data_IF_029436622221
#
_entry.id   IF_029436622221
#
_cell.length_a   1.000
_cell.length_b   1.000
_cell.length_c   1.000
_cell.angle_alpha   90.00
_cell.angle_beta   90.00
_cell.angle_gamma   90.00
#
_symmetry.space_group_name_H-M   'P 1'
#
loop_
_entity.id
_entity.type
_entity.pdbx_description
1 polymer ?
#
# COMPACT_ATOMS: atom_id res chain seq x y z
N UNK A 1 -24.75 6.02 -1.77
CA UNK A 1 -25.37 4.67 -2.14
C UNK A 1 -24.74 3.66 -1.70
N UNK A 2 -26.12 3.21 -1.79
CA UNK A 2 -25.70 1.18 -1.54
C UNK A 2 -25.11 1.06 -2.31
N UNK A 3 -24.06 -0.22 -2.12
CA UNK A 3 -22.99 -0.98 -2.99
C UNK A 3 -23.85 -2.32 -3.58
N UNK A 4 -24.43 -2.71 -4.48
CA UNK A 4 -24.58 -3.98 -4.09
C UNK A 4 -23.98 -5.25 -5.17
N UNK A 5 -23.79 -6.56 -4.31
CA UNK A 5 -22.98 -7.45 -4.67
C UNK A 5 -23.66 -8.10 -5.79
N UNK A 6 -23.11 -8.48 -7.77
CA UNK A 6 -23.89 -8.37 -8.32
C UNK A 6 -23.77 -9.82 -8.79
N UNK A 7 -23.51 -10.77 -7.66
CA UNK A 7 -23.44 -12.63 -7.33
C UNK A 7 -24.83 -12.81 -6.64
N UNK A 8 -25.03 -11.95 -5.62
CA UNK A 8 -25.72 -12.31 -4.42
C UNK A 8 -26.97 -11.17 -3.88
N UNK A 9 -26.90 -10.17 -4.71
CA UNK A 9 -27.60 -9.05 -4.23
C UNK A 9 -27.59 -8.30 -2.83
N UNK A 10 -27.03 -8.41 -2.27
CA UNK A 10 -26.22 -7.83 -1.16
C UNK A 10 -25.75 -6.78 -1.04
N UNK A 11 -26.54 -5.82 -0.41
CA UNK A 11 -26.13 -4.37 -0.29
C UNK A 11 -25.08 -3.78 0.92
N UNK A 12 -24.01 -3.29 0.71
CA UNK A 12 -23.20 -2.76 1.27
C UNK A 12 -23.19 -1.41 1.31
N UNK A 13 -22.52 -0.54 2.91
CA UNK A 13 -22.81 0.95 2.87
C UNK A 13 -21.54 1.68 2.35
N UNK A 14 -20.28 0.39 2.29
CA UNK A 14 -18.80 0.75 1.53
C UNK A 14 -18.79 -0.29 0.60
N UNK A 15 -17.43 0.14 -0.50
CA UNK A 15 -17.20 -0.95 -1.31
C UNK A 15 -16.21 -1.91 -0.57
N UNK A 16 -15.33 -0.91 0.41
CA UNK A 16 -14.35 -2.16 1.36
C UNK A 16 -15.33 -3.55 1.52
N UNK A 17 -16.44 -2.86 2.20
CA UNK A 17 -17.48 -4.37 2.97
C UNK A 17 -17.98 -5.37 1.43
N UNK A 18 -18.24 -4.71 0.38
CA UNK A 18 -18.37 -5.34 -0.97
C UNK A 18 -17.38 -6.19 -1.17
N UNK A 19 -16.05 -5.84 -0.99
CA UNK A 19 -14.68 -6.46 -1.87
C UNK A 19 -14.30 -7.51 -0.97
N UNK A 20 -14.89 -6.99 0.53
CA UNK A 20 -14.70 -8.45 1.69
C UNK A 20 -15.75 -9.66 2.02
N UNK A 21 -16.66 -9.46 0.87
CA UNK A 21 -18.03 -10.42 0.65
C UNK A 21 -17.52 -11.29 -0.05
N UNK A 22 -17.50 -12.77 0.65
CA UNK A 22 -17.35 -13.95 -0.25
C UNK A 22 -18.47 -14.77 -0.30
N UNK A 23 -18.70 -14.67 -1.69
CA UNK A 23 -20.43 -14.87 -1.83
C UNK A 23 -20.34 -16.86 -2.53
N UNK A 24 -20.50 -17.41 -1.23
CA UNK A 24 -20.89 -18.61 -0.91
C UNK A 24 -21.09 -20.11 -1.69
N UNK A 25 -21.89 -19.25 -2.77
CA UNK A 25 -22.86 -20.01 -4.30
C UNK A 25 -22.82 -19.73 -5.76
N UNK A 26 -21.93 -19.51 -6.05
CA UNK A 26 -21.51 -20.44 -7.74
C UNK A 26 -21.77 -21.71 -8.17
N UNK A 27 -22.96 -22.28 -8.70
CA UNK A 27 -23.19 -22.62 -9.34
C UNK A 27 -23.40 -22.32 -11.06
N UNK A 28 -22.54 -22.94 -11.95
CA UNK A 28 -22.42 -22.76 -13.10
C UNK A 28 -23.49 -23.70 -13.75
N UNK A 29 -24.14 -22.59 -14.99
CA UNK A 29 -25.11 -23.00 -15.84
C UNK A 29 -24.73 -22.39 -17.23
N UNK A 30 -24.21 -23.15 -18.16
CA UNK A 30 -24.16 -22.62 -19.85
C UNK A 30 -25.20 -23.18 -19.89
N UNK A 31 -26.00 -23.09 -21.44
CA UNK A 31 -25.62 -22.07 -22.10
C UNK A 31 -26.32 -21.69 -23.32
N UNK A 32 -25.91 -21.14 -24.55
CA UNK A 32 -26.05 -21.24 -26.11
C UNK A 32 -27.43 -19.84 -26.44
N UNK A 33 -26.56 -18.92 -27.68
CA UNK A 33 -27.37 -18.15 -28.76
C UNK A 33 -26.93 -17.49 -29.93
N UNK A 34 -26.55 -18.03 -30.72
CA UNK A 34 -25.91 -17.29 -31.72
C UNK A 34 -26.40 -15.95 -32.73
N UNK A 35 -25.51 -15.02 -32.85
CA UNK A 35 -25.83 -14.32 -34.18
C UNK A 35 -24.39 -13.73 -34.83
N UNK A 36 -24.34 -14.18 -36.24
CA UNK A 36 -22.85 -13.56 -36.66
C UNK A 36 -23.45 -12.25 -37.53
N UNK A 37 -22.26 -11.09 -37.23
CA UNK A 37 -22.41 -10.13 -38.19
C UNK A 37 -20.93 -9.38 -37.69
N UNK A 38 -20.41 -9.34 -38.82
CA UNK A 38 -19.75 -7.82 -39.51
C UNK A 38 -17.98 -7.81 -39.20
N UNK A 39 -17.65 -8.41 -40.03
CA UNK A 39 -15.93 -8.41 -40.31
C UNK A 39 -15.39 -7.35 -40.73
N UNK A 40 -15.21 -6.28 -40.26
CA UNK A 40 -14.21 -5.21 -40.51
C UNK A 40 -12.79 -5.82 -40.44
N UNK A 41 -12.19 -5.95 -40.90
CA UNK A 41 -10.54 -6.23 -40.66
C UNK A 41 -10.03 -4.76 -40.46
N UNK A 42 -9.94 -4.62 -39.18
CA UNK A 42 -8.89 -3.74 -38.55
C UNK A 42 -7.78 -4.18 -38.47
N UNK A 43 -6.43 -4.02 -39.08
CA UNK A 43 -4.92 -3.98 -39.01
C UNK A 43 -4.59 -3.92 -37.31
N UNK A 44 -5.17 -3.98 -36.60
CA UNK A 44 -4.54 -3.52 -35.03
C UNK A 44 -5.07 -4.53 -34.28
N UNK A 45 -4.35 -5.15 -33.85
CA UNK A 45 -4.63 -6.43 -32.43
C UNK A 45 -5.77 -5.93 -31.55
N UNK A 46 -7.45 -6.40 -31.27
CA UNK A 46 -7.37 -6.41 -30.84
C UNK A 46 -7.13 -5.85 -28.74
N UNK A 47 -7.52 -5.04 -28.06
CA UNK A 47 -6.93 -5.16 -26.84
C UNK A 47 -7.00 -6.03 -26.13
N UNK A 48 -8.02 -7.35 -26.33
CA UNK A 48 -7.79 -8.28 -25.85
C UNK A 48 -6.34 -9.09 -26.29
N UNK A 49 -6.24 -9.57 -27.55
CA UNK A 49 -5.20 -10.12 -28.38
C UNK A 49 -3.60 -9.45 -27.65
N UNK A 50 -4.05 -7.73 -27.48
CA UNK A 50 -2.07 -7.68 -26.94
C UNK A 50 -2.46 -7.73 -25.67
N UNK A 51 -3.72 -8.16 -24.56
CA UNK A 51 -3.31 -8.63 -23.34
C UNK A 51 -3.15 -9.75 -23.14
N UNK A 52 -4.03 -11.24 -23.98
CA UNK A 52 -3.45 -12.40 -23.97
C UNK A 52 -1.70 -12.28 -24.37
N UNK A 53 -1.50 -11.77 -25.34
CA UNK A 53 0.39 -11.57 -26.00
C UNK A 53 1.21 -10.87 -24.61
N UNK A 54 0.95 -9.74 -23.80
CA UNK A 54 1.68 -9.47 -23.00
C UNK A 54 1.72 -10.41 -22.06
N UNK A 55 0.33 -10.88 -21.52
CA UNK A 55 0.39 -12.03 -20.40
C UNK A 55 0.98 -12.96 -20.53
N UNK A 56 1.07 -13.56 -22.00
CA UNK A 56 2.24 -14.82 -22.29
C UNK A 56 3.86 -14.56 -22.01
N UNK A 57 3.97 -12.88 -22.77
CA UNK A 57 5.23 -12.83 -22.60
C UNK A 57 6.09 -12.79 -21.07
N UNK A 58 4.99 -11.78 -20.51
CA UNK A 58 5.67 -11.64 -19.18
C UNK A 58 5.70 -13.11 -18.38
N UNK A 59 4.74 -14.11 -18.50
CA UNK A 59 5.07 -15.47 -18.09
C UNK A 59 6.72 -15.90 -18.34
N UNK A 60 6.91 -15.70 -19.64
CA UNK A 60 7.57 -15.91 -20.39
C UNK A 60 9.01 -15.44 -19.89
N UNK A 61 9.09 -14.47 -19.61
CA UNK A 61 10.12 -13.45 -19.04
C UNK A 61 10.16 -13.83 -17.22
N UNK A 62 9.02 -14.12 -16.52
CA UNK A 62 9.24 -14.81 -15.64
C UNK A 62 10.25 -15.89 -15.35
N UNK A 63 9.75 -16.86 -16.14
CA UNK A 63 10.05 -17.76 -15.91
C UNK A 63 11.54 -18.12 -16.42
N UNK A 64 12.32 -17.27 -17.49
CA UNK A 64 13.42 -16.87 -18.06
C UNK A 64 14.89 -16.39 -16.26
N UNK A 65 13.38 -15.35 -15.99
CA UNK A 65 13.96 -14.97 -14.32
C UNK A 65 14.62 -16.18 -13.77
N UNK A 66 13.46 -16.85 -13.46
CA UNK A 66 13.06 -18.26 -12.37
C UNK A 66 14.14 -18.95 -12.93
N UNK A 67 14.55 -18.95 -13.85
CA UNK A 67 15.91 -20.07 -15.14
C UNK A 67 17.43 -19.10 -14.66
N UNK A 68 17.21 -17.65 -14.03
CA UNK A 68 18.54 -17.61 -13.62
C UNK A 68 18.94 -16.16 -14.70
N UNK A 69 17.90 -15.80 -15.55
CA UNK A 69 18.11 -15.03 -16.63
C UNK A 69 17.87 -13.52 -16.46
N UNK A 70 18.91 -12.64 -15.36
CA UNK A 70 18.50 -11.26 -14.29
C UNK A 70 18.00 -10.64 -15.34
N UNK A 71 18.61 -10.55 -16.43
CA UNK A 71 18.27 -9.49 -17.37
C UNK A 71 16.43 -9.07 -17.64
N UNK A 72 15.70 -10.39 -17.60
CA UNK A 72 14.40 -10.62 -18.59
C UNK A 72 13.51 -9.41 -17.51
N UNK A 73 14.10 -9.27 -16.14
CA UNK A 73 13.23 -9.06 -15.23
C UNK A 73 12.60 -7.19 -15.28
N UNK A 74 13.17 -6.87 -15.96
CA UNK A 74 13.33 -5.07 -16.54
C UNK A 74 12.62 -5.25 -17.37
N UNK A 75 12.74 -6.07 -17.99
CA UNK A 75 11.46 -6.67 -19.61
C UNK A 75 10.19 -7.14 -19.10
N UNK A 76 10.34 -7.75 -18.02
CA UNK A 76 8.72 -8.09 -17.10
C UNK A 76 8.14 -7.19 -16.74
N UNK A 77 8.80 -6.19 -15.51
CA UNK A 77 8.06 -4.89 -15.58
C UNK A 77 7.21 -4.74 -16.36
N UNK A 78 8.41 -4.04 -18.01
CA UNK A 78 7.75 -3.23 -18.90
C UNK A 78 6.50 -4.11 -19.36
N UNK A 79 6.43 -5.49 -19.62
CA UNK A 79 5.46 -6.14 -20.06
C UNK A 79 4.24 -6.15 -19.13
N UNK A 80 4.56 -6.16 -18.12
CA UNK A 80 3.20 -5.98 -16.56
C UNK A 80 2.94 -4.98 -16.94
N UNK A 81 3.14 -3.78 -16.86
CA UNK A 81 2.76 -2.17 -16.93
C UNK A 81 1.99 -2.36 -19.04
N UNK A 82 2.68 -2.65 -19.99
CA UNK A 82 2.15 -3.72 -21.27
C UNK A 82 0.42 -3.85 -21.01
N UNK A 83 0.64 -5.17 -20.40
CA UNK A 83 -0.43 -5.68 -20.06
C UNK A 83 -1.70 -5.07 -18.93
N UNK A 84 -1.33 -4.55 -18.25
CA UNK A 84 -2.56 -3.45 -17.71
C UNK A 84 -3.11 -2.88 -18.54
N UNK A 85 -1.81 -2.00 -18.98
CA UNK A 85 -2.86 -0.74 -19.57
C UNK A 85 -3.51 -1.19 -20.76
N UNK A 86 -3.26 -2.49 -21.63
CA UNK A 86 -3.96 -3.06 -22.32
C UNK A 86 -5.42 -3.85 -22.28
N UNK A 87 -5.35 -4.43 -20.78
CA UNK A 87 -6.37 -4.64 -19.82
C UNK A 87 -7.03 -3.45 -19.37
N UNK A 88 -6.81 -1.89 -19.26
CA UNK A 88 -7.58 -1.02 -19.21
C UNK A 88 -8.16 -0.47 -20.40
N UNK A 89 -7.86 -0.39 -21.43
CA UNK A 89 -8.08 -0.56 -22.89
C UNK A 89 -9.50 -1.05 -22.96
N UNK A 90 -9.25 -2.44 -22.97
CA UNK A 90 -10.40 -3.28 -23.35
C UNK A 90 -12.11 -3.08 -22.10
N UNK A 91 -11.64 -2.75 -21.13
CA UNK A 91 -12.73 -2.52 -20.14
C UNK A 91 -13.31 -1.70 -18.74
N UNK A 92 -14.17 -1.04 -19.19
CA UNK A 92 -13.98 0.33 -18.44
C UNK A 92 -14.59 -0.06 -16.77
N UNK A 93 -15.19 -1.29 -16.77
CA UNK A 93 -15.51 -1.96 -14.85
C UNK A 93 -14.31 -2.05 -14.59
N UNK A 94 -12.54 -2.34 -15.13
CA UNK A 94 -11.41 -2.48 -14.16
C UNK A 94 -11.68 -3.86 -13.84
N UNK A 95 -12.66 -4.76 -14.51
CA UNK A 95 -12.86 -6.07 -14.19
C UNK A 95 -11.08 -6.91 -14.66
N UNK A 96 -10.63 -6.46 -15.95
CA UNK A 96 -9.74 -7.27 -16.65
C UNK A 96 -8.74 -6.37 -16.61
N UNK A 97 -8.60 -5.42 -15.65
CA UNK A 97 -7.59 -5.07 -14.92
C UNK A 97 -7.09 -5.54 -13.91
N UNK A 98 -8.41 -5.74 -13.12
CA UNK A 98 -7.98 -6.80 -12.02
C UNK A 98 -7.45 -8.26 -11.82
N UNK A 99 -7.67 -8.82 -13.35
CA UNK A 99 -8.01 -10.15 -13.31
C UNK A 99 -6.32 -10.52 -14.21
N UNK A 100 -5.91 -9.30 -14.49
CA UNK A 100 -4.02 -9.43 -14.93
C UNK A 100 -3.41 -8.89 -13.68
N UNK A 101 -3.86 -7.93 -12.93
CA UNK A 101 -3.28 -6.85 -11.82
C UNK A 101 -2.81 -8.20 -10.59
N UNK A 102 -3.80 -8.93 -10.05
CA UNK A 102 -3.97 -9.58 -8.89
C UNK A 102 -3.12 -10.85 -8.90
N UNK A 103 -2.76 -11.50 -10.12
CA UNK A 103 -1.94 -13.10 -10.58
C UNK A 103 -0.72 -12.55 -10.29
N UNK A 104 -0.20 -11.23 -10.71
CA UNK A 104 1.30 -11.32 -10.82
C UNK A 104 1.81 -10.34 -9.83
N UNK A 105 0.97 -8.99 -9.15
CA UNK A 105 1.03 -7.90 -8.33
C UNK A 105 2.23 -8.72 -7.35
N UNK A 106 1.95 -10.05 -6.41
CA UNK A 106 2.60 -10.74 -5.87
C UNK A 106 4.49 -11.76 -6.28
N UNK A 107 3.92 -12.16 -7.81
CA UNK A 107 4.86 -12.70 -8.73
C UNK A 107 6.07 -11.64 -8.67
N UNK A 108 5.50 -10.27 -9.46
CA UNK A 108 6.36 -9.75 -10.05
C UNK A 108 7.34 -9.06 -8.61
N UNK A 109 6.49 -8.42 -7.83
CA UNK A 109 7.30 -7.95 -6.17
C UNK A 109 8.38 -8.49 -5.66
N UNK A 110 7.79 -10.37 -5.93
CA UNK A 110 9.14 -11.29 -5.22
C UNK A 110 10.03 -11.16 -6.12
N UNK A 111 9.34 -11.66 -7.57
CA UNK A 111 10.49 -11.26 -8.44
C UNK A 111 11.54 -10.20 -8.23
N UNK A 112 10.94 -8.84 -7.77
CA UNK A 112 11.99 -7.79 -7.54
C UNK A 112 12.94 -7.73 -6.35
N UNK A 113 12.23 -8.46 -5.04
CA UNK A 113 12.64 -8.02 -3.68
C UNK A 113 13.73 -9.63 -3.73
N UNK A 114 13.47 -10.88 -4.39
CA UNK A 114 14.81 -11.64 -4.89
C UNK A 114 15.94 -11.29 -6.04
N UNK A 115 15.50 -10.40 -6.63
CA UNK A 115 16.85 -9.82 -7.48
C UNK A 115 17.60 -8.69 -7.00
N UNK A 116 17.01 -7.78 -6.21
CA UNK A 116 17.67 -6.93 -4.79
C UNK A 116 18.27 -7.49 -4.07
N UNK A 117 18.31 -8.71 -3.29
CA UNK A 117 18.46 -9.41 -2.46
C UNK A 117 19.75 -9.85 -2.66
N UNK A 118 19.85 -10.00 -4.13
CA UNK A 118 20.95 -10.89 -5.17
C UNK A 118 22.21 -10.10 -5.69
N UNK A 119 21.30 -8.47 -5.84
CA UNK A 119 22.24 -7.72 -6.34
C UNK A 119 22.34 -6.24 -5.80
N UNK A 120 21.58 -6.43 -4.56
CA UNK A 120 21.89 -4.93 -3.97
C UNK A 120 20.52 -4.03 -4.19
N UNK A 121 20.63 -3.31 -3.60
CA UNK A 121 19.75 -1.37 -3.74
C UNK A 121 19.66 -1.53 -5.18
N UNK A 122 21.05 -1.23 -5.80
CA UNK A 122 21.63 -1.11 -6.69
C UNK A 122 21.02 -1.03 -8.27
N UNK A 123 19.70 -2.56 -8.23
CA UNK A 123 19.13 -2.93 -8.74
C UNK A 123 17.49 -2.27 -9.23
N UNK A 124 16.99 -2.08 -7.97
CA UNK A 124 15.83 -1.42 -7.27
C UNK A 124 15.86 0.12 -7.68
N UNK A 125 17.06 0.56 -7.68
CA UNK A 125 17.34 2.27 -7.75
C UNK A 125 16.97 2.35 -9.49
N UNK A 126 17.34 1.17 -10.19
CA UNK A 126 17.44 1.67 -11.71
C UNK A 126 15.72 1.18 -12.14
N UNK A 127 15.61 0.25 -11.27
CA UNK A 127 13.73 -0.14 -11.49
C UNK A 127 12.68 1.01 -10.92
N UNK A 128 13.34 1.86 -9.65
CA UNK A 128 12.63 3.01 -9.78
C UNK A 128 12.88 4.37 -10.37
N UNK A 129 14.16 4.52 -10.99
CA UNK A 129 14.32 5.61 -11.82
C UNK A 129 13.66 5.58 -13.17
N UNK A 130 13.74 4.38 -13.52
CA UNK A 130 12.82 3.68 -15.20
C UNK A 130 11.83 4.43 -15.40
N UNK A 131 10.61 4.44 -13.62
CA UNK A 131 9.63 4.23 -13.31
C UNK A 131 8.92 5.45 -12.79
N UNK A 132 9.91 6.47 -12.59
CA UNK A 132 9.64 7.79 -11.66
C UNK A 132 8.05 8.42 -11.74
N UNK A 133 7.52 8.61 -10.56
CA UNK A 133 6.24 9.04 -10.54
C UNK A 133 6.14 10.30 -11.12
N UNK A 134 6.96 11.55 -11.05
CA UNK A 134 6.80 12.51 -11.47
C UNK A 134 7.06 12.79 -12.81
N UNK A 135 7.34 11.58 -13.59
CA UNK A 135 8.13 12.18 -14.85
C UNK A 135 6.81 12.65 -15.93
N UNK A 136 5.71 11.62 -15.57
CA UNK A 136 4.23 11.60 -16.62
C UNK A 136 3.58 12.17 -15.62
N UNK A 137 1.95 12.61 -16.22
CA UNK A 137 0.82 12.82 -15.93
C UNK A 137 -0.01 12.45 -15.74
N UNK A 138 0.19 10.85 -15.46
CA UNK A 138 -0.20 9.79 -14.86
C UNK A 138 0.61 8.44 -13.88
N UNK A 139 0.46 8.09 -12.98
CA UNK A 139 1.28 7.06 -11.84
C UNK A 139 1.72 5.75 -13.79
N UNK A 140 2.61 5.41 -13.64
CA UNK A 140 2.90 3.85 -14.00
C UNK A 140 1.67 2.60 -13.47
N UNK A 141 0.99 2.15 -14.35
CA UNK A 141 -0.03 1.20 -13.43
C UNK A 141 1.15 -0.11 -12.54
N UNK A 142 2.02 -0.18 -12.39
CA UNK A 142 2.89 -1.43 -12.12
C UNK A 142 3.73 -0.71 -10.97
N UNK A 143 3.27 0.54 -10.66
CA UNK A 143 3.65 1.35 -9.01
C UNK A 143 3.54 1.13 -8.10
N UNK A 144 2.05 0.21 -7.78
CA UNK A 144 1.93 -0.46 -6.67
C UNK A 144 2.84 -1.54 -6.20
N UNK A 145 3.39 -2.29 -7.59
CA UNK A 145 4.17 -3.82 -7.06
C UNK A 145 5.98 -2.82 -7.15
N UNK A 146 6.13 -1.90 -7.78
CA UNK A 146 7.58 -1.61 -7.16
C UNK A 146 7.41 -1.04 -5.68
N UNK A 147 6.11 0.11 -5.31
CA UNK A 147 6.35 0.18 -4.17
C UNK A 147 6.00 -1.10 -3.29
N UNK A 148 5.58 -1.95 -3.40
CA UNK A 148 5.88 -3.33 -2.68
C UNK A 148 7.34 -3.78 -2.24
N UNK A 149 7.73 -3.80 -3.39
CA UNK A 149 9.06 -4.66 -3.38
C UNK A 149 10.01 -3.19 -2.64
N UNK A 150 10.17 -2.34 -2.62
CA UNK A 150 10.80 -1.07 -2.26
C UNK A 150 10.25 -0.98 -1.08
N UNK A 151 9.69 -1.11 -0.30
CA UNK A 151 8.67 -1.39 1.02
C UNK A 151 9.64 -2.48 1.73
N UNK A 152 9.42 -3.88 0.91
CA UNK A 152 10.17 -4.84 1.85
C UNK A 152 11.40 -4.67 1.81
N UNK A 153 12.10 -4.89 0.63
CA UNK A 153 13.80 -3.80 1.12
C UNK A 153 14.23 -2.66 1.87
N UNK A 154 13.36 -1.88 1.98
CA UNK A 154 13.17 -0.93 3.09
C UNK A 154 13.10 -1.24 4.49
N UNK A 155 12.51 -2.21 4.60
CA UNK A 155 11.89 -2.94 5.92
C UNK A 155 13.01 -3.65 6.33
N UNK A 156 13.09 -4.38 5.61
CA UNK A 156 14.36 -5.73 5.98
C UNK A 156 16.13 -4.75 6.31
N UNK A 157 16.22 -3.63 5.32
CA UNK A 157 17.54 -2.53 5.47
C UNK A 157 17.52 -2.12 7.12
N UNK A 158 16.06 -1.72 7.34
CA UNK A 158 15.95 -0.75 8.78
C UNK A 158 16.26 -1.89 9.71
N UNK A 159 15.68 -3.62 9.46
CA UNK A 159 16.06 -4.52 10.69
C UNK A 159 17.22 -5.28 10.69
N UNK A 160 18.06 -5.31 9.57
CA UNK A 160 19.16 -5.81 9.22
C UNK A 160 20.32 -4.78 9.40
N UNK A 161 19.96 -3.74 8.85
CA UNK A 161 21.47 -3.01 8.98
C UNK A 161 21.06 -1.55 9.77
N UNK A 162 20.75 -0.59 9.79
CA UNK A 162 19.98 0.73 10.23
C UNK A 162 19.08 1.42 8.79
N UNK A 163 19.03 2.85 9.65
CA UNK A 163 18.06 3.88 8.69
C UNK A 163 19.02 4.22 7.97
N UNK A 164 20.28 4.85 7.78
CA UNK A 164 21.46 4.95 7.19
C UNK A 164 21.90 4.60 6.20
N UNK A 165 21.46 3.13 6.41
CA UNK A 165 21.80 2.37 4.68
C UNK A 165 20.75 2.37 3.87
N UNK A 166 19.44 3.03 4.37
CA UNK A 166 18.59 2.96 3.04
C UNK A 166 18.86 3.78 2.17
N UNK A 167 18.67 3.57 1.02
CA UNK A 167 18.83 4.66 0.03
C UNK A 167 17.87 5.60 0.11
N UNK A 168 18.59 6.90 -0.13
CA UNK A 168 17.50 8.47 0.10
C UNK A 168 16.35 8.35 -1.67
N UNK A 169 16.86 7.83 -2.34
CA UNK A 169 16.04 7.65 -3.70
C UNK A 169 14.85 6.62 -3.87
N UNK A 170 15.27 5.45 -2.44
CA UNK A 170 14.22 4.83 -2.07
C UNK A 170 12.60 5.37 -1.29
N UNK A 171 13.23 6.57 -0.64
CA UNK A 171 12.29 7.17 0.32
C UNK A 171 11.71 8.03 -0.52
N UNK A 172 12.72 8.95 -1.57
CA UNK A 172 12.11 9.67 -2.04
C UNK A 172 10.95 9.37 -3.28
N UNK A 173 11.08 7.64 -3.85
CA UNK A 173 10.03 6.90 -4.83
C UNK A 173 8.33 7.38 -4.01
N UNK A 174 9.08 6.21 -2.44
CA UNK A 174 7.81 6.25 -1.90
C UNK A 174 6.89 7.81 -1.59
N UNK A 175 7.33 8.85 -1.18
CA UNK A 175 6.88 10.10 -0.65
C UNK A 175 6.34 10.60 -1.92
N UNK A 176 6.97 10.21 -3.27
CA UNK A 176 6.48 10.73 -4.50
C UNK A 176 5.46 10.03 -5.16
N UNK A 177 5.58 8.84 -5.17
CA UNK A 177 3.81 7.77 -5.37
C UNK A 177 2.81 8.00 -4.06
N UNK A 178 3.32 8.71 -2.69
CA UNK A 178 2.10 8.95 -1.68
C UNK A 178 1.77 10.12 -1.78
N UNK A 179 2.48 11.49 -3.26
CA UNK A 179 1.59 12.55 -3.22
C UNK A 179 1.30 12.55 -4.62
N UNK A 180 1.36 12.03 -5.35
CA UNK A 180 0.36 11.37 -7.14
C UNK A 180 -0.26 10.61 -6.54
N UNK A 181 -0.77 10.29 -6.15
CA UNK A 181 -1.76 8.70 -6.03
C UNK A 181 -3.03 9.43 -5.66
N UNK A 182 -3.77 9.35 -6.70
CA UNK A 182 -5.19 10.06 -6.58
C UNK A 182 -6.09 8.78 -5.85
N UNK A 183 -6.86 9.60 -4.87
CA UNK A 183 -7.83 9.32 -3.80
C UNK A 183 -8.95 7.68 -4.13
N UNK A 184 -8.60 7.23 -5.46
CA UNK A 184 -9.29 5.90 -5.89
C UNK A 184 -8.29 5.13 -5.83
N UNK A 185 -6.92 5.24 -5.82
CA UNK A 185 -5.39 4.17 -5.77
C UNK A 185 -5.06 3.64 -4.68
N UNK A 186 -6.18 3.22 -4.58
CA UNK A 186 -6.23 2.52 -2.57
C UNK A 186 -4.75 2.07 -2.56
N UNK A 187 -5.03 0.43 -3.69
CA UNK A 187 -3.24 -0.50 -3.88
C UNK A 187 -2.06 0.47 -3.92
N UNK A 188 -2.10 1.12 -4.54
CA UNK A 188 -0.91 2.14 -4.69
C UNK A 188 -0.62 3.08 -3.30
N UNK A 189 -1.89 3.87 -2.30
CA UNK A 189 -1.79 4.10 -1.12
C UNK A 189 -1.27 3.27 0.07
N UNK A 190 -1.89 2.23 -0.03
CA UNK A 190 -1.43 1.25 0.73
C UNK A 190 0.37 0.65 0.68
N UNK A 191 0.91 0.70 -0.66
CA UNK A 191 2.07 -0.12 -1.02
C UNK A 191 2.94 1.05 -0.32
N UNK A 192 2.72 2.50 -0.30
CA UNK A 192 3.63 3.24 -0.04
C UNK A 192 3.60 3.54 1.49
N UNK A 193 2.48 2.99 2.61
CA UNK A 193 2.83 3.03 4.08
C UNK A 193 4.61 2.60 4.52
N UNK A 194 5.40 1.52 4.11
CA UNK A 194 6.16 0.78 4.35
C UNK A 194 7.17 2.66 4.31
N UNK A 195 6.90 3.50 4.42
CA UNK A 195 7.79 4.76 3.82
C UNK A 195 7.71 4.92 5.54
N UNK A 196 6.96 4.66 6.15
CA UNK A 196 7.41 5.22 7.82
C UNK A 196 9.04 4.59 8.62
N UNK A 197 9.32 3.04 7.60
CA UNK A 197 10.58 2.45 8.08
C UNK A 197 11.58 3.84 7.74
N UNK A 198 11.25 4.68 7.50
CA UNK A 198 12.24 5.51 7.03
C UNK A 198 12.67 6.30 7.75
N UNK A 199 11.87 6.82 9.12
CA UNK A 199 11.49 7.53 10.14
C UNK A 199 13.24 7.84 10.87
N UNK A 200 13.65 8.76 10.99
CA UNK A 200 15.36 9.40 11.83
C UNK A 200 15.99 9.82 10.74
N UNK A 201 15.75 9.40 9.07
CA UNK A 201 16.94 9.32 8.29
C UNK A 201 17.71 10.99 8.11
N UNK A 202 18.76 10.38 7.96
CA UNK A 202 19.76 11.74 8.54
C UNK A 202 19.08 12.95 7.30
N UNK A 203 19.49 12.37 5.79
CA UNK A 203 19.45 13.11 4.74
C UNK A 203 18.09 13.08 4.39
N UNK A 204 16.55 12.25 5.25
CA UNK A 204 15.58 12.40 4.23
C UNK A 204 14.49 12.45 5.29
N UNK A 205 14.11 13.88 5.94
CA UNK A 205 12.79 13.87 6.93
C UNK A 205 11.87 13.50 6.61
N UNK A 206 11.83 11.58 7.16
CA UNK A 206 10.38 11.04 6.87
C UNK A 206 8.98 12.26 7.97
N UNK A 207 9.58 12.41 8.84
CA UNK A 207 8.74 13.28 10.00
C UNK A 207 8.33 14.54 9.25
N UNK A 208 9.19 15.49 8.85
CA UNK A 208 8.89 16.65 8.25
C UNK A 208 7.74 16.75 6.91
N UNK A 209 7.62 15.25 6.40
CA UNK A 209 6.88 14.90 5.54
C UNK A 209 5.69 14.70 6.12
N UNK A 210 5.72 13.60 6.57
CA UNK A 210 3.89 13.61 7.07
C UNK A 210 3.70 14.58 7.67
N UNK A 211 4.63 15.04 8.90
CA UNK A 211 3.71 16.54 8.93
C UNK A 211 3.44 17.21 8.02
N UNK A 212 4.29 17.87 6.57
CA UNK A 212 3.33 18.62 6.12
C UNK A 212 2.28 18.58 5.34
N UNK A 213 2.17 16.84 5.04
CA UNK A 213 1.15 15.74 4.35
C UNK A 213 -0.31 16.01 5.29
N UNK A 214 0.19 16.10 6.62
CA UNK A 214 -1.06 15.88 7.61
C UNK A 214 -2.30 16.32 7.22
N UNK A 215 -2.11 18.20 6.98
CA UNK A 215 -3.61 18.92 6.66
C UNK A 215 -4.16 18.94 5.27
N UNK A 216 -3.41 17.84 4.28
CA UNK A 216 -4.31 17.39 2.90
C UNK A 216 -4.40 16.08 2.84
N UNK A 217 -3.85 15.42 3.28
CA UNK A 217 -3.76 13.67 3.87
C UNK A 217 -3.83 13.38 4.58
N UNK A 218 -4.43 13.38 6.16
CA UNK A 218 -4.66 12.39 7.09
C UNK A 218 -4.82 10.85 6.85
N UNK A 219 -5.26 10.74 5.51
CA UNK A 219 -5.51 9.37 5.76
C UNK A 219 -4.08 8.26 5.12
N UNK A 220 -3.39 9.03 4.37
CA UNK A 220 -1.62 8.49 4.01
C UNK A 220 -0.93 8.86 5.26
N UNK A 221 -1.57 9.64 6.34
CA UNK A 221 -0.55 9.54 6.97
C UNK A 221 -0.51 8.70 8.48
N UNK A 222 -1.64 8.47 8.75
CA UNK A 222 -2.02 7.78 9.85
C UNK A 222 -1.47 6.24 10.01
N UNK A 223 -1.46 5.51 8.98
CA UNK A 223 -1.26 4.25 8.42
C UNK A 223 0.76 4.37 8.10
N UNK A 224 0.81 5.11 7.81
CA UNK A 224 2.46 5.43 7.51
C UNK A 224 2.95 5.71 9.17
N UNK A 225 2.71 6.68 9.79
CA UNK A 225 2.73 6.39 11.25
C UNK A 225 3.04 5.06 11.74
N UNK A 226 2.06 4.63 11.81
CA UNK A 226 1.67 3.27 11.95
C UNK A 226 2.70 2.26 11.96
N UNK A 227 3.44 2.03 11.03
CA UNK A 227 4.64 1.98 10.35
C UNK A 227 6.06 2.15 10.98
N UNK A 228 5.81 3.59 11.29
CA UNK A 228 7.07 4.07 12.21
C UNK A 228 7.19 3.84 13.44
N UNK A 229 6.24 3.71 14.05
CA UNK A 229 6.48 3.15 15.39
C UNK A 229 6.83 1.67 15.56
N UNK A 230 6.94 1.15 14.61
CA UNK A 230 7.32 -0.15 14.60
C UNK A 230 8.85 0.02 14.19
N UNK A 231 9.39 1.13 13.33
CA UNK A 231 10.59 1.19 12.80
C UNK A 231 11.66 1.92 14.35
N UNK A 232 10.67 2.65 14.77
CA UNK A 232 11.67 3.54 15.61
C UNK A 232 10.76 3.98 16.62
N UNK A 233 10.22 3.53 17.75
CA UNK A 233 8.64 4.31 18.76
C UNK A 233 9.40 5.43 19.49
N UNK A 234 10.55 5.82 19.68
CA UNK A 234 10.57 7.22 20.31
C UNK A 234 10.80 8.54 19.13
N UNK A 235 10.85 8.22 17.84
CA UNK A 235 11.25 8.92 16.67
C UNK A 235 9.54 9.29 16.19
N UNK A 236 8.67 8.19 16.34
CA UNK A 236 7.00 8.11 15.94
C UNK A 236 6.49 8.43 16.82
N UNK A 237 6.60 8.63 17.96
CA UNK A 237 5.88 9.50 19.40
C UNK A 237 6.12 10.95 19.46
N UNK A 238 7.52 11.38 19.04
CA UNK A 238 7.57 12.75 19.00
C UNK A 238 6.93 13.27 17.41
N UNK A 239 7.00 12.51 16.73
CA UNK A 239 6.34 12.57 15.44
C UNK A 239 4.55 12.90 16.08
N UNK A 240 3.89 12.01 16.49
CA UNK A 240 2.59 11.77 16.99
C UNK A 240 2.52 12.90 17.55
N UNK A 241 2.87 13.24 18.70
CA UNK A 241 2.96 14.47 19.95
C UNK A 241 3.23 15.97 18.59
N UNK A 242 4.24 15.93 17.98
CA UNK A 242 4.31 17.40 16.67
C UNK A 242 2.61 17.43 16.31
N UNK A 243 2.05 16.06 15.55
CA UNK A 243 0.85 16.21 14.82
C UNK A 243 -0.36 16.67 15.72
N UNK A 244 -0.18 16.17 16.98
CA UNK A 244 -1.21 16.42 17.85
C UNK A 244 -1.54 17.88 18.67
N UNK A 245 -0.27 18.47 18.66
CA UNK A 245 -0.07 19.44 18.88
C UNK A 245 -0.40 20.51 17.89
N UNK A 246 -0.38 20.35 16.62
CA UNK A 246 -0.65 20.99 15.62
C UNK A 246 -2.24 21.41 15.50
N UNK A 247 -2.48 22.97 16.09
CA UNK A 247 -3.75 22.99 15.76
C UNK A 247 -4.47 23.47 14.24
N UNK A 248 -3.17 23.47 13.52
CA UNK A 248 -3.71 23.95 11.88
C UNK A 248 -4.04 22.42 11.13
N UNK A 249 -3.94 21.21 11.61
CA UNK A 249 -4.45 20.24 11.27
C UNK A 249 -6.12 20.13 11.98
N UNK A 250 -6.78 21.13 11.68
CA UNK A 250 -8.01 20.98 11.85
C UNK A 250 -8.71 20.30 11.15
N UNK A 251 -9.87 19.85 11.08
CA UNK A 251 -11.39 19.18 10.71
C UNK A 251 -11.58 17.54 11.57
N UNK A 252 -12.50 17.28 10.64
CA UNK A 252 -12.81 16.00 11.15
C UNK A 252 -13.72 15.27 9.77
N UNK A 253 -13.55 13.62 9.57
CA UNK A 253 -14.22 12.87 9.33
C UNK A 253 -15.20 12.43 9.90
N UNK A 254 -16.71 11.99 8.74
CA UNK A 254 -17.88 11.72 8.90
C UNK A 254 -17.84 10.28 9.42
N UNK A 255 -18.61 9.83 10.14
CA UNK A 255 -18.78 8.59 10.67
C UNK A 255 -20.61 7.67 10.78
N UNK A 256 -20.94 6.92 9.76
CA UNK A 256 -22.39 7.03 9.62
C UNK A 256 -23.50 6.91 10.72
N UNK A 257 -22.51 6.60 11.47
CA UNK A 257 -23.45 6.45 13.05
C UNK A 257 -22.56 6.81 14.46
N UNK A 258 -21.50 7.44 13.90
CA UNK A 258 -21.02 7.88 15.28
C UNK A 258 -20.76 9.30 15.32
N UNK A 259 -20.58 10.48 16.66
CA UNK A 259 -19.93 11.70 16.16
C UNK A 259 -18.79 11.64 14.97
N UNK A 260 -18.34 12.86 13.95
CA UNK A 260 -17.43 12.87 13.73
C UNK A 260 -16.73 12.73 14.60
N UNK A 261 -15.62 12.26 13.76
CA UNK A 261 -14.44 12.47 14.30
C UNK A 261 -13.24 13.16 14.17
N UNK A 262 -12.38 13.93 15.08
CA UNK A 262 -11.50 15.32 14.73
C UNK A 262 -10.51 14.10 14.10
N UNK A 263 -9.52 14.69 13.18
CA UNK A 263 -8.10 14.21 12.32
C UNK A 263 -7.21 14.28 13.17
N UNK A 264 -6.87 14.94 14.56
CA UNK A 264 -6.06 14.72 15.33
C UNK A 264 -6.81 13.77 16.45
N UNK A 265 -7.69 13.20 16.51
CA UNK A 265 -8.31 11.79 17.29
C UNK A 265 -7.68 10.59 16.40
N UNK A 266 -8.17 10.84 15.19
CA UNK A 266 -7.23 9.60 13.77
C UNK A 266 -6.38 9.16 14.16
N UNK A 267 -5.42 10.25 14.41
CA UNK A 267 -3.72 9.94 14.00
C UNK A 267 -3.43 8.52 15.69
N UNK A 268 -4.07 9.22 16.86
CA UNK A 268 -4.08 7.81 17.68
C UNK A 268 -4.30 6.06 17.39
N UNK A 269 -5.56 6.61 16.27
CA UNK A 269 -5.29 4.60 15.37
C UNK A 269 -3.96 4.27 15.05
N UNK A 270 -2.94 5.21 14.65
CA UNK A 270 -1.44 4.40 14.54
C UNK A 270 -0.48 3.68 15.69
N UNK A 271 -1.26 4.14 17.12
CA UNK A 271 -0.67 2.88 18.29
C UNK A 271 -1.54 2.02 18.72
N UNK A 272 -2.57 1.52 18.09
CA UNK A 272 -3.94 0.21 18.28
C UNK A 272 -3.36 -0.60 18.22
N UNK A 273 -2.36 -1.17 17.67
CA UNK A 273 -1.27 -2.41 17.14
C UNK A 273 -0.09 -2.62 18.65
N UNK A 274 0.25 -1.26 19.13
CA UNK A 274 1.74 -1.52 19.79
C UNK A 274 1.75 -2.43 21.11
N UNK A 275 0.69 -3.14 21.47
CA UNK A 275 0.39 -3.96 22.51
C UNK A 275 0.34 -4.84 22.39
N UNK A 276 0.33 -5.50 21.27
CA UNK A 276 -0.51 -6.84 20.61
C UNK A 276 0.08 -7.90 19.68
N UNK A 277 0.30 -9.23 19.96
CA UNK A 277 0.82 -9.85 19.19
C UNK A 277 0.13 -10.12 17.82
N UNK A 278 -1.22 -9.57 17.88
CA UNK A 278 -2.13 -10.47 16.90
C UNK A 278 -2.39 -9.49 16.07
N UNK A 279 -1.54 -8.13 15.69
CA UNK A 279 -1.75 -7.17 15.42
C UNK A 279 -0.30 -6.50 14.80
N UNK A 280 -0.12 -6.66 13.24
CA UNK A 280 1.56 -5.89 12.87
C UNK A 280 1.13 -5.16 11.65
N UNK A 281 1.54 -3.94 11.24
CA UNK A 281 1.46 -3.44 9.85
C UNK A 281 1.74 -4.26 8.76
N UNK A 282 0.50 -4.67 8.27
CA UNK A 282 -0.21 -5.49 6.95
C UNK A 282 0.79 -5.08 5.69
N UNK A 283 1.33 -3.62 5.19
CA UNK A 283 2.12 -3.35 4.30
C UNK A 283 3.28 -3.73 4.37
N UNK A 284 4.43 -3.85 3.37
CA UNK A 284 3.71 -4.61 2.16
C UNK A 284 3.02 -5.60 1.73
N UNK A 285 1.93 -5.74 0.92
CA UNK A 285 1.10 -7.00 0.58
C UNK A 285 2.05 -8.25 0.56
N UNK A 286 1.65 -9.44 0.92
CA UNK A 286 2.06 -10.53 0.24
C UNK A 286 3.36 -10.42 0.87
N UNK A 287 4.22 -10.12 2.11
CA UNK A 287 5.37 -9.87 3.22
C UNK A 287 5.08 -10.01 4.64
N UNK A 288 4.54 -11.03 5.01
CA UNK A 288 5.25 -11.38 6.28
C UNK A 288 6.45 -10.74 7.05
N UNK A 289 7.23 -10.07 6.99
CA UNK A 289 8.11 -9.35 7.78
C UNK A 289 8.40 -9.69 8.98
N UNK A 290 7.33 -10.23 9.98
CA UNK A 290 7.71 -10.19 11.45
C UNK A 290 8.17 -11.70 11.71
N UNK A 291 7.33 -12.65 10.33
CA UNK A 291 8.05 -14.04 10.55
C UNK A 291 9.25 -14.00 9.94
N UNK A 292 9.74 -13.58 8.49
CA UNK A 292 10.85 -13.55 8.37
C UNK A 292 11.46 -13.58 9.94
N UNK A 293 11.77 -12.34 10.09
CA UNK A 293 12.98 -11.74 11.39
C UNK A 293 12.58 -12.53 12.55
N UNK A 294 11.62 -13.39 13.09
CA UNK A 294 11.44 -13.78 14.48
C UNK A 294 10.97 -12.56 15.37
N UNK A 295 10.05 -11.57 14.69
CA UNK A 295 10.69 -10.30 15.33
C UNK A 295 9.53 -10.15 16.62
N UNK A 296 9.64 -9.93 17.76
CA UNK A 296 8.32 -9.64 18.81
C UNK A 296 8.48 -8.10 18.86
N UNK A 297 7.83 -7.11 18.52
CA UNK A 297 7.92 -5.63 19.03
C UNK A 297 7.39 -6.01 20.51
N UNK A 298 8.23 -5.15 21.33
CA UNK A 298 8.20 -4.95 22.80
C UNK A 298 7.90 -3.08 22.46
N UNK A 299 6.30 -2.53 23.07
CA UNK A 299 6.20 -1.18 23.35
C UNK A 299 6.96 -1.10 24.82
N UNK A 300 8.47 0.33 24.60
CA UNK A 300 8.80 0.81 25.98
C UNK A 300 7.92 1.23 26.86
N UNK A 301 7.62 1.32 28.12
CA UNK A 301 6.86 1.77 29.08
C UNK A 301 6.87 3.16 29.34
N UNK A 302 8.00 3.80 28.61
CA UNK A 302 8.16 5.56 28.18
C UNK A 302 7.33 5.76 27.49
N UNK A 303 8.02 5.61 25.76
CA UNK A 303 6.56 5.59 24.75
C UNK A 303 4.98 5.32 25.31
N UNK A 304 5.41 4.37 25.90
CA UNK A 304 3.93 4.01 26.63
C UNK A 304 2.86 5.36 26.93
N UNK A 305 3.40 5.41 28.54
CA UNK A 305 3.08 6.37 29.41
C UNK A 305 3.09 7.80 28.52
N UNK A 306 3.90 8.20 27.59
CA UNK A 306 4.17 9.71 26.39
C UNK A 306 2.66 8.96 25.91
N UNK A 307 2.29 8.22 25.22
CA UNK A 307 0.95 7.58 24.43
C UNK A 307 -0.41 8.09 25.05
N UNK A 308 -0.35 7.86 26.52
CA UNK A 308 -1.04 8.15 27.57
C UNK A 308 -1.17 9.32 28.04
N UNK A 309 -0.01 10.22 28.48
CA UNK A 309 -0.05 11.74 28.75
C UNK A 309 -0.74 12.43 27.27
N UNK A 310 -0.38 12.33 25.89
CA UNK A 310 -0.96 12.71 24.74
C UNK A 310 -2.42 12.72 24.68
N UNK A 311 -3.07 11.53 25.00
CA UNK A 311 -4.19 11.10 25.01
C UNK A 311 -5.19 11.99 26.02
N UNK A 312 -4.27 11.88 27.11
CA UNK A 312 -5.53 13.04 28.40
C UNK A 312 -5.05 14.36 28.02
N UNK A 313 -3.71 15.09 27.31
CA UNK A 313 -3.36 16.05 27.23
C UNK A 313 -4.75 16.45 26.13
N UNK A 314 -4.87 16.08 25.26
CA UNK A 314 -6.00 16.31 24.02
C UNK A 314 -7.30 16.70 24.90
N UNK A 315 -7.22 15.65 25.71
CA UNK A 315 -8.59 15.67 26.38
C UNK A 315 -9.42 14.53 25.77
N UNK A 316 -8.89 12.98 25.35
CA UNK A 316 -9.26 12.43 23.98
C UNK A 316 -9.93 10.76 25.16
N UNK A 317 -9.09 11.04 26.22
CA UNK A 317 -9.26 10.31 27.00
C UNK A 317 -11.04 10.50 28.00
N UNK A 318 -11.67 11.24 27.48
CA UNK A 318 -12.89 11.64 28.26
C UNK A 318 -14.43 10.35 28.29
N UNK A 319 -13.82 10.18 26.64
CA UNK A 319 -14.84 8.65 26.19
C UNK A 319 -14.43 7.22 26.69
N UNK A 320 -13.20 7.45 27.15
CA UNK A 320 -12.56 6.05 27.10
C UNK A 320 -12.64 5.46 28.42
N UNK A 321 -12.90 3.84 28.54
CA UNK A 321 -13.35 3.20 29.81
C UNK A 321 -11.57 3.85 30.93
N UNK A 322 -12.06 3.45 32.16
CA UNK A 322 -10.90 4.17 33.15
C UNK A 322 -9.71 2.93 33.28
N UNK A 323 -10.01 1.84 32.80
CA UNK A 323 -8.59 1.02 32.20
C UNK A 323 -8.17 0.68 30.42
N UNK A 324 -8.58 2.02 29.97
CA UNK A 324 -8.04 1.84 28.91
C UNK A 324 -6.88 1.13 28.07
N UNK A 325 -6.86 0.40 27.32
CA UNK A 325 -5.74 0.24 26.20
C UNK A 325 -5.09 0.42 25.14
N UNK A 326 -4.14 0.62 24.16
CA UNK A 326 -4.29 0.78 22.93
C UNK A 326 -5.11 0.73 22.81
N UNK A 327 -5.63 -0.48 22.43
CA UNK A 327 -6.87 -0.96 21.60
C UNK A 327 -8.14 -0.33 21.84
N UNK A 328 -8.21 0.96 23.08
CA UNK A 328 -9.37 1.37 22.66
C UNK A 328 -10.06 2.96 21.86
N UNK A 329 -8.35 3.04 21.45
CA UNK A 329 -8.20 4.05 20.91
C UNK A 329 -8.33 3.85 19.37
N UNK A 330 -8.75 2.70 18.84
CA UNK A 330 -8.87 1.84 17.36
C UNK A 330 -10.28 2.46 17.32
N UNK A 331 -10.78 2.73 15.57
CA UNK A 331 -11.54 3.39 15.02
C UNK A 331 -12.94 2.17 14.73
#
# INVERSE_FOLDING_TARGET
MPHECDDCGESFETLTRLRLHDCADVKSETPVGSADLGQSQSTGSSPADKQNASVTELDTLLDRFSNGDRDALHDAVVEFESALSAALEEDNSGEAYRDVFWPYHERVSDALDQATRSAGWNFLENVVDVHDPTAADELPLVTPTIANAVGRNLIRTRLTENVEAIPVAALEYLDAVAVAAGDTADTTQEEVHAYGWGIGHPDHSVADRLHARASEDIFSVNPTLEHAFYADQYAAVDLLEALLRDESIDGTFSRPVRDDMPFRRYLLDSVYGLQTDDHWPGMPRHYDWHEEFDDTFELDDTVEQRIRELVEAAGFDADLPNDWTLRDLGI
#
